data_IF_886619462072
#
_entry.id   IF_886619462072
#
_cell.length_a   1.000
_cell.length_b   1.000
_cell.length_c   1.000
_cell.angle_alpha   90.00
_cell.angle_beta   90.00
_cell.angle_gamma   90.00
#
_symmetry.space_group_name_H-M   'P 1'
#
loop_
_entity.id
_entity.type
_entity.pdbx_description
1 polymer ?
#
# COMPACT_ATOMS: atom_id res chain seq x y z
N UNK A 1 -30.96 -39.62 -23.16
CA UNK A 1 -29.97 -39.60 -23.63
C UNK A 1 -29.87 -38.00 -24.32
N UNK A 2 -29.75 -37.19 -23.34
CA UNK A 2 -29.07 -35.87 -23.65
C UNK A 2 -28.02 -35.37 -23.04
N UNK A 3 -26.79 -34.83 -23.72
CA UNK A 3 -25.50 -34.67 -23.45
C UNK A 3 -25.67 -33.32 -22.73
N UNK A 4 -25.79 -32.54 -21.60
CA UNK A 4 -25.88 -30.87 -21.03
C UNK A 4 -24.05 -30.88 -21.08
N UNK A 5 -23.57 -30.49 -22.05
CA UNK A 5 -21.80 -29.90 -22.31
C UNK A 5 -21.94 -28.71 -21.20
N UNK A 6 -21.45 -28.95 -19.96
CA UNK A 6 -21.38 -28.22 -19.24
C UNK A 6 -19.54 -27.07 -19.42
N UNK A 7 -20.12 -26.11 -20.10
CA UNK A 7 -19.44 -25.01 -20.44
C UNK A 7 -18.81 -24.29 -18.99
N UNK A 8 -17.32 -24.61 -19.05
CA UNK A 8 -16.55 -24.44 -18.15
C UNK A 8 -16.59 -23.02 -18.57
N UNK A 9 -17.00 -22.01 -17.56
CA UNK A 9 -16.83 -20.50 -17.42
C UNK A 9 -15.27 -20.68 -16.65
N UNK A 10 -13.96 -20.89 -17.30
CA UNK A 10 -12.86 -20.46 -16.66
C UNK A 10 -12.31 -18.64 -16.61
N UNK A 11 -12.71 -18.70 -15.64
CA UNK A 11 -12.65 -17.14 -15.55
C UNK A 11 -11.28 -16.74 -15.63
N UNK A 12 -11.14 -16.12 -16.89
CA UNK A 12 -10.56 -15.44 -16.94
C UNK A 12 -9.90 -14.52 -15.85
N UNK A 13 -9.62 -14.28 -14.96
CA UNK A 13 -8.65 -12.97 -14.26
C UNK A 13 -7.95 -12.59 -14.99
N UNK A 14 -7.74 -11.61 -15.73
CA UNK A 14 -7.10 -11.31 -16.69
C UNK A 14 -5.95 -10.76 -15.50
N UNK A 15 -4.93 -11.35 -16.25
CA UNK A 15 -3.23 -11.24 -15.72
C UNK A 15 -2.88 -10.32 -16.33
N UNK A 16 -3.23 -9.63 -17.09
CA UNK A 16 -2.80 -8.58 -17.34
C UNK A 16 -2.01 -7.21 -16.43
N UNK A 17 -1.03 -7.66 -16.96
CA UNK A 17 0.58 -7.21 -15.83
C UNK A 17 0.05 -5.14 -15.89
N UNK A 18 -0.26 -4.56 -16.77
CA UNK A 18 -0.69 -3.24 -16.69
C UNK A 18 -2.05 -2.90 -16.14
N UNK A 19 -2.61 -3.85 -16.48
CA UNK A 19 -4.53 -3.60 -15.43
C UNK A 19 -3.69 -3.70 -14.00
N UNK A 20 -3.05 -5.05 -13.99
CA UNK A 20 -2.66 -5.49 -12.53
C UNK A 20 -1.66 -4.13 -11.53
N UNK A 21 -0.44 -3.17 -12.38
CA UNK A 21 0.05 -2.07 -11.83
C UNK A 21 -0.76 -0.90 -11.98
N UNK A 22 -2.25 -0.94 -12.98
CA UNK A 22 -2.83 0.58 -12.73
C UNK A 22 -3.72 -0.27 -11.25
N UNK A 23 -3.80 -1.25 -11.09
CA UNK A 23 -4.81 -1.31 -9.68
C UNK A 23 -3.89 -1.25 -8.40
N UNK A 24 -3.33 -1.50 -8.36
CA UNK A 24 -2.12 -1.05 -7.19
C UNK A 24 -1.27 -0.02 -6.96
N UNK A 25 -1.26 1.15 -8.41
CA UNK A 25 -1.02 2.30 -8.23
C UNK A 25 -2.20 2.73 -7.99
N UNK A 26 -3.28 2.41 -8.26
CA UNK A 26 -4.57 3.16 -7.47
C UNK A 26 -4.46 3.17 -6.22
N UNK A 27 -4.33 1.93 -5.51
CA UNK A 27 -4.81 1.24 -4.64
C UNK A 27 -2.98 2.61 -3.53
N UNK A 28 -2.02 2.65 -4.27
CA UNK A 28 -0.82 3.12 -3.60
C UNK A 28 -1.34 4.88 -3.13
N UNK A 29 -1.99 5.37 -3.97
CA UNK A 29 -2.22 6.70 -3.99
C UNK A 29 -2.85 7.49 -2.55
N UNK A 30 -3.99 6.37 -1.98
CA UNK A 30 -4.30 6.96 -0.65
C UNK A 30 -2.90 6.89 0.35
N UNK A 31 -2.51 7.99 1.59
CA UNK A 31 -1.60 7.66 2.51
C UNK A 31 -1.59 6.86 3.36
N UNK A 32 -2.81 6.66 3.96
CA UNK A 32 -2.73 5.95 4.84
C UNK A 32 -2.28 4.28 4.55
N UNK A 33 -2.83 4.18 3.12
CA UNK A 33 -2.36 2.86 2.54
C UNK A 33 -0.55 2.62 2.64
N UNK A 34 -0.19 3.14 1.90
CA UNK A 34 0.90 3.38 1.92
C UNK A 34 2.42 3.40 3.46
N UNK A 35 0.97 4.28 4.61
CA UNK A 35 1.62 4.04 6.11
C UNK A 35 1.79 2.39 6.13
N UNK A 36 0.52 1.92 6.35
CA UNK A 36 0.16 0.78 6.76
C UNK A 36 1.14 -0.33 6.26
N UNK A 37 1.71 0.08 4.55
CA UNK A 37 2.66 -1.34 3.75
C UNK A 37 4.20 -0.48 4.86
N UNK A 38 3.90 0.01 4.90
CA UNK A 38 5.65 0.91 5.68
C UNK A 38 5.60 -0.16 6.88
N UNK A 39 4.66 0.40 8.13
CA UNK A 39 4.65 -0.46 9.30
C UNK A 39 4.77 -1.30 9.40
N UNK A 40 4.02 -2.18 8.49
CA UNK A 40 3.95 -4.13 8.53
C UNK A 40 5.40 -4.22 7.83
N UNK A 41 6.37 -3.44 7.08
CA UNK A 41 7.63 -3.65 6.73
C UNK A 41 8.55 -3.45 7.87
N UNK A 42 8.27 -2.76 8.84
CA UNK A 42 9.30 -2.16 9.58
C UNK A 42 9.20 -3.49 10.54
N UNK A 43 8.01 -4.06 10.70
CA UNK A 43 7.78 -4.61 11.95
C UNK A 43 8.72 -6.45 11.63
N UNK A 44 8.30 -6.64 10.15
CA UNK A 44 8.39 -8.33 9.85
C UNK A 44 7.63 -8.99 10.70
N UNK A 45 6.57 -8.84 11.24
CA UNK A 45 5.70 -9.98 11.94
C UNK A 45 4.32 -9.85 11.54
N UNK A 46 3.03 -10.50 11.89
CA UNK A 46 1.71 -9.77 11.48
C UNK A 46 1.53 -8.45 12.59
N UNK A 47 0.78 -7.79 12.46
CA UNK A 47 0.25 -6.94 13.33
C UNK A 47 -1.04 -6.60 13.30
N UNK A 48 -1.59 -6.60 15.05
CA UNK A 48 -2.91 -6.07 14.75
C UNK A 48 -3.82 -4.93 14.21
N UNK A 49 -5.07 -4.98 13.95
CA UNK A 49 -5.86 -4.33 13.64
C UNK A 49 -5.33 -2.67 14.78
N UNK A 50 -5.82 -3.21 15.92
CA UNK A 50 -5.64 -1.74 17.17
C UNK A 50 -4.33 -1.29 16.89
N UNK A 51 -2.70 -2.15 16.79
CA UNK A 51 -1.75 -1.73 16.96
C UNK A 51 -1.63 -0.92 15.56
N UNK A 52 -1.93 -1.51 14.50
CA UNK A 52 -1.87 -0.78 13.41
C UNK A 52 -2.61 0.53 13.22
N UNK A 53 -3.77 1.30 14.40
CA UNK A 53 -4.30 1.98 14.06
C UNK A 53 -3.53 2.76 15.41
N UNK A 54 -3.33 2.54 16.49
CA UNK A 54 -3.07 3.00 17.27
C UNK A 54 -1.48 3.74 16.72
N UNK A 55 -0.33 3.13 16.05
CA UNK A 55 0.70 3.78 15.46
C UNK A 55 0.59 4.74 14.09
N UNK A 56 -0.54 4.57 13.35
CA UNK A 56 -0.91 5.36 12.61
C UNK A 56 -1.66 6.86 13.06
N UNK A 57 -2.30 6.61 14.19
CA UNK A 57 -2.77 8.21 15.01
C UNK A 57 -1.42 8.83 15.69
N UNK A 58 -0.56 7.81 16.19
CA UNK A 58 1.08 8.67 16.48
C UNK A 58 1.71 9.27 15.45
N UNK A 59 1.59 8.77 14.08
CA UNK A 59 2.67 9.32 13.26
C UNK A 59 1.99 10.51 12.91
N UNK A 60 3.05 11.59 12.98
CA UNK A 60 3.05 13.67 12.94
C UNK A 60 2.37 13.23 11.20
N UNK A 61 3.58 12.58 10.20
CA UNK A 61 3.09 12.54 9.17
C UNK A 61 1.47 12.49 8.59
N UNK A 62 0.68 12.08 9.70
CA UNK A 62 -0.54 11.67 9.41
C UNK A 62 -1.65 12.13 10.64
N UNK A 63 -2.47 13.49 9.71
CA UNK A 63 -3.07 14.47 10.68
C UNK A 63 -4.42 13.34 10.88
N UNK A 64 -4.59 12.69 12.22
CA UNK A 64 -5.77 12.55 12.62
C UNK A 64 -5.76 13.26 13.70
N UNK A 65 -6.35 14.43 13.50
CA UNK A 65 -6.72 15.67 14.27
C UNK A 65 -8.90 15.45 14.88
N UNK A 66 -8.52 14.41 15.97
CA UNK A 66 -9.79 14.16 16.31
C UNK A 66 -9.89 13.61 17.98
N UNK A 67 -10.63 14.21 18.73
CA UNK A 67 -10.83 12.87 20.07
C UNK A 67 -11.13 12.10 19.55
N UNK A 68 -11.70 11.21 18.73
CA UNK A 68 -11.94 9.84 18.32
C UNK A 68 -11.11 9.24 17.08
N UNK A 69 -10.11 10.05 17.05
CA UNK A 69 -8.98 9.91 15.94
C UNK A 69 -8.40 8.25 15.85
N UNK A 70 -8.32 7.66 17.37
CA UNK A 70 -7.95 5.95 16.83
C UNK A 70 -8.78 5.26 16.51
N UNK A 71 -10.31 5.53 17.05
CA UNK A 71 -11.88 4.62 16.85
C UNK A 71 -11.96 5.02 15.09
N UNK A 72 -11.67 6.32 14.60
CA UNK A 72 -12.25 6.62 13.63
C UNK A 72 -11.01 5.76 12.74
N UNK A 73 -9.51 6.11 12.74
CA UNK A 73 -8.78 5.23 12.07
C UNK A 73 -8.96 3.74 11.53
N UNK A 74 -9.13 3.15 13.33
CA UNK A 74 -9.71 1.55 13.14
C UNK A 74 -10.83 1.65 12.51
N UNK A 75 -12.08 2.10 12.17
CA UNK A 75 -12.53 1.80 11.67
C UNK A 75 -12.65 2.03 10.15
N UNK A 76 -12.09 3.27 9.70
CA UNK A 76 -11.29 3.31 8.06
C UNK A 76 -10.14 2.26 8.14
N UNK A 77 -9.53 1.59 8.67
CA UNK A 77 -8.40 0.70 8.01
C UNK A 77 -9.80 -0.40 8.46
N UNK A 78 -10.28 -1.06 8.88
CA UNK A 78 -11.41 -2.69 8.90
C UNK A 78 -12.29 -2.30 7.39
N UNK A 79 -12.68 -1.17 7.20
CA UNK A 79 -13.55 -1.05 6.26
C UNK A 79 -13.72 -0.54 4.93
N UNK A 80 -12.38 0.68 5.13
CA UNK A 80 -11.85 0.45 3.80
C UNK A 80 -10.38 0.78 3.34
N UNK A 81 -9.44 1.10 4.31
CA UNK A 81 -7.94 0.71 3.79
C UNK A 81 -7.63 -0.93 3.88
N UNK A 82 -7.81 -1.75 4.66
CA UNK A 82 -7.30 -3.21 4.41
C UNK A 82 -8.27 -3.78 3.27
N UNK A 83 -9.34 -4.23 3.49
CA UNK A 83 -9.58 -4.62 2.58
C UNK A 83 -9.47 -4.57 1.10
N UNK A 84 -8.89 -3.15 0.89
CA UNK A 84 -8.31 -2.67 -0.70
C UNK A 84 -6.61 -3.14 -0.75
N UNK A 85 -6.16 -3.12 0.14
CA UNK A 85 -4.90 -3.62 0.03
C UNK A 85 -4.94 -5.46 0.39
N UNK A 86 -5.84 -6.06 0.78
CA UNK A 86 -5.97 -7.65 0.77
C UNK A 86 -6.82 -7.57 -0.79
N UNK A 87 -7.19 -7.15 -1.10
CA UNK A 87 -7.88 -7.25 -3.15
C UNK A 87 -6.91 -6.87 -3.64
N UNK A 88 -5.68 -6.25 -3.75
CA UNK A 88 -4.50 -5.92 -4.11
C UNK A 88 -3.73 -6.85 -4.12
N UNK A 89 -3.49 -7.69 -3.02
CA UNK A 89 -2.79 -8.98 -2.84
C UNK A 89 -1.24 -8.27 -2.02
N UNK A 90 -1.25 -7.34 -1.73
CA UNK A 90 -0.40 -6.84 -0.83
C UNK A 90 -0.30 -7.22 0.65
N UNK A 91 -1.64 -7.86 1.43
CA UNK A 91 -1.35 -8.20 2.51
C UNK A 91 -2.74 -9.08 2.70
N UNK A 92 -2.38 -10.46 3.23
CA UNK A 92 -3.56 -10.75 4.12
C UNK A 92 -3.52 -11.13 5.62
N UNK A 93 -5.01 -11.63 5.86
CA UNK A 93 -5.39 -11.42 6.85
C UNK A 93 -5.09 -13.54 8.05
N UNK A 94 -3.78 -13.41 8.87
CA UNK A 94 -4.25 -14.48 8.76
C UNK A 94 -4.72 -14.84 9.81
N UNK A 95 -5.39 -14.21 10.81
CA UNK A 95 -6.67 -14.33 11.91
C UNK A 95 -7.78 -13.25 11.78
N UNK A 96 -8.48 -12.92 12.46
CA UNK A 96 -9.65 -12.34 12.45
C UNK A 96 -9.13 -10.48 12.31
N UNK A 97 -8.02 -10.25 13.30
CA UNK A 97 -7.92 -9.16 13.84
C UNK A 97 -6.29 -9.37 13.44
N UNK A 98 -5.63 -10.09 12.66
CA UNK A 98 -4.14 -9.87 12.66
C UNK A 98 -4.04 -9.54 10.77
N UNK A 99 -3.09 -8.81 10.49
CA UNK A 99 -2.40 -8.19 9.68
C UNK A 99 -0.92 -8.58 8.91
N UNK A 100 -0.64 -9.17 7.76
CA UNK A 100 0.91 -9.33 7.57
C UNK A 100 0.73 -8.72 6.10
N UNK A 101 2.12 -8.84 5.32
CA UNK A 101 2.60 -8.29 4.42
C UNK A 101 2.60 -9.93 3.40
N UNK A 102 2.02 -9.78 2.42
CA UNK A 102 2.28 -10.74 1.11
C UNK A 102 3.54 -10.47 0.74
N UNK A 103 4.45 -11.62 -0.07
CA UNK A 103 6.04 -11.22 -0.71
C UNK A 103 5.56 -10.04 -1.86
N UNK A 104 4.43 -10.11 -2.25
CA UNK A 104 4.34 -8.63 -3.10
C UNK A 104 4.44 -7.53 -2.42
N UNK A 105 3.59 -7.54 -1.43
CA UNK A 105 3.56 -6.19 -0.67
C UNK A 105 4.91 -5.55 -0.21
N UNK A 106 5.81 -7.01 -0.03
CA UNK A 106 7.07 -6.45 0.41
C UNK A 106 8.13 -5.98 -0.49
N UNK A 107 7.63 -6.68 -1.76
CA UNK A 107 8.29 -5.61 -2.72
C UNK A 107 8.21 -4.59 -3.05
N UNK A 108 6.67 -4.16 -2.99
CA UNK A 108 5.96 -2.75 -3.02
C UNK A 108 6.55 -1.86 -2.74
N UNK A 109 6.40 -2.30 -1.38
CA UNK A 109 7.32 -1.19 -0.49
C UNK A 109 8.90 -0.93 -0.53
N UNK A 110 9.17 -1.96 -0.79
CA UNK A 110 10.94 -1.87 -0.82
C UNK A 110 11.45 -0.96 -2.23
N UNK A 111 10.45 -1.36 -3.59
CA UNK A 111 10.82 -0.55 -4.15
C UNK A 111 10.25 1.10 -4.38
N UNK A 112 8.59 1.41 -3.11
CA UNK A 112 8.44 2.64 -3.10
C UNK A 112 9.82 3.25 -1.97
N UNK A 113 10.25 2.71 -1.36
CA UNK A 113 11.53 3.14 0.06
C UNK A 113 12.43 3.71 -1.14
N UNK A 114 12.94 3.00 -2.41
CA UNK A 114 13.81 2.98 -2.61
C UNK A 114 13.47 4.32 -3.89
N UNK A 115 12.60 4.38 -4.33
CA UNK A 115 12.12 5.05 -4.61
C UNK A 115 12.13 6.36 -4.07
N UNK A 116 11.60 6.74 -2.88
CA UNK A 116 11.48 8.18 -2.66
C UNK A 116 13.08 8.10 -2.34
N UNK A 117 14.13 7.59 -1.85
CA UNK A 117 16.05 8.24 -1.95
C UNK A 117 15.94 8.38 -3.08
N UNK A 118 15.92 8.56 -4.01
CA UNK A 118 15.86 8.57 -5.84
C UNK A 118 15.49 10.15 -5.92
N UNK A 119 14.02 10.35 -5.24
CA UNK A 119 13.59 11.51 -5.50
C UNK A 119 14.17 12.89 -4.98
N UNK A 120 14.46 12.56 -3.66
CA UNK A 120 14.85 13.41 -2.75
C UNK A 120 16.01 13.95 -3.29
N UNK A 121 17.42 13.15 -3.56
CA UNK A 121 18.35 13.37 -4.15
C UNK A 121 18.65 14.28 -5.05
N UNK A 122 17.70 14.63 -5.68
CA UNK A 122 17.70 15.46 -7.11
C UNK A 122 17.33 16.89 -6.68
N UNK A 123 17.15 17.45 -5.53
CA UNK A 123 17.22 19.05 -5.66
C UNK A 123 18.63 19.63 -5.47
N UNK A 124 20.02 19.24 -5.77
CA UNK A 124 20.77 19.48 -5.28
C UNK A 124 22.17 19.55 -6.59
N UNK A 125 22.30 17.63 -6.67
CA UNK A 125 23.30 17.14 -6.78
C UNK A 125 23.18 17.19 -8.84
N UNK A 126 22.31 17.19 -9.78
CA UNK A 126 22.39 16.52 -10.46
C UNK A 126 22.63 17.89 -11.69
N UNK A 127 22.09 19.28 -11.21
CA UNK A 127 22.04 20.08 -12.09
C UNK A 127 22.75 21.45 -12.00
N UNK A 128 24.32 21.16 -11.83
CA UNK A 128 25.02 22.43 -11.55
C UNK A 128 24.69 23.62 -12.32
N UNK A 129 24.24 24.72 -11.81
CA UNK A 129 23.47 25.58 -12.39
C UNK A 129 24.74 26.35 -13.40
N UNK A 130 23.44 26.28 -14.80
CA UNK A 130 24.68 26.61 -16.46
C UNK A 130 24.85 28.04 -15.55
N UNK A 131 26.09 28.54 -14.90
CA UNK A 131 26.95 29.43 -14.39
C UNK A 131 26.70 30.37 -16.27
N UNK A 132 25.98 31.33 -16.69
CA UNK A 132 25.42 32.05 -17.31
C UNK A 132 26.64 33.18 -16.90
N UNK A 133 28.28 32.72 -18.15
CA UNK A 133 28.92 34.34 -17.82
C UNK A 133 28.02 35.15 -18.40
N UNK A 134 28.09 36.17 -17.61
CA UNK A 134 27.89 37.54 -18.82
C UNK A 134 29.24 37.94 -18.44
N UNK A 135 29.76 38.36 -20.11
CA UNK A 135 30.77 39.44 -20.72
C UNK A 135 30.16 40.97 -20.60
#
# INVERSE_FOLDING_TARGET
MVSTDTRVLNDSRSNDPETTLTAVHHVLTHPTRRAVLRDLTAHYHPMTVHDLAGRLTRDPAYQWISDDAFDECRIGLVHHHLPKLAAAGLIRNPSTDAVELTEAGFRVEGLRRAGVTYLDATDEELFPARSVRSD
#
